data_IF_710924941195
#
_entry.id   IF_710924941195
#
_cell.length_a   1.000
_cell.length_b   1.000
_cell.length_c   1.000
_cell.angle_alpha   90.00
_cell.angle_beta   90.00
_cell.angle_gamma   90.00
#
_symmetry.space_group_name_H-M   'P 1'
#
loop_
_entity.id
_entity.type
_entity.pdbx_description
1 polymer ?
#
# COMPACT_ATOMS: atom_id res chain seq x y z
N UNK A 1 22.75 -2.00 0.60
CA UNK A 1 23.65 -1.02 0.51
C UNK A 1 23.64 -0.05 1.89
N UNK A 2 24.16 -0.61 3.23
CA UNK A 2 23.85 -0.46 4.82
C UNK A 2 24.00 1.57 4.82
N UNK A 3 22.88 1.62 5.02
CA UNK A 3 22.62 3.26 5.27
C UNK A 3 23.38 3.45 6.76
N UNK A 4 24.83 3.76 6.39
CA UNK A 4 25.45 4.55 7.64
C UNK A 4 25.15 6.01 7.72
N UNK A 5 23.72 6.41 8.17
CA UNK A 5 23.28 8.14 8.90
C UNK A 5 24.50 7.79 9.88
N UNK A 6 25.02 9.07 10.01
CA UNK A 6 26.33 9.94 10.92
C UNK A 6 24.97 9.82 12.00
N UNK A 7 25.05 9.22 12.94
CA UNK A 7 23.65 8.98 14.46
C UNK A 7 23.78 9.80 15.38
N UNK A 8 23.76 10.73 15.26
CA UNK A 8 23.96 11.85 16.06
C UNK A 8 22.45 11.83 17.48
N UNK A 9 22.71 10.97 18.64
CA UNK A 9 21.49 10.19 18.88
C UNK A 9 21.25 11.66 19.81
N UNK A 10 21.95 12.97 20.15
CA UNK A 10 21.03 13.80 20.50
C UNK A 10 20.50 14.52 19.72
N UNK A 11 21.12 14.54 18.50
CA UNK A 11 20.23 15.45 17.51
C UNK A 11 18.81 15.01 17.40
N UNK A 12 18.66 13.34 17.45
CA UNK A 12 17.25 12.90 16.92
C UNK A 12 16.71 13.04 17.79
N UNK A 13 17.08 12.70 18.99
CA UNK A 13 16.23 13.12 20.07
C UNK A 13 15.55 14.45 20.18
N UNK A 14 16.52 15.60 20.25
CA UNK A 14 16.03 16.89 19.64
C UNK A 14 14.86 16.89 18.91
N UNK A 15 14.49 16.57 17.44
CA UNK A 15 14.01 16.98 16.72
C UNK A 15 12.72 15.75 17.17
N UNK A 16 13.08 14.89 17.53
CA UNK A 16 11.92 14.07 18.07
C UNK A 16 10.94 14.84 19.36
N UNK A 17 11.36 15.73 19.93
CA UNK A 17 10.78 16.30 21.24
C UNK A 17 10.58 17.41 20.64
N UNK A 18 10.79 17.79 20.01
CA UNK A 18 10.48 19.40 19.07
C UNK A 18 8.99 18.62 18.39
N UNK A 19 9.13 18.16 17.68
CA UNK A 19 7.60 17.53 16.76
C UNK A 19 6.78 17.21 17.81
N UNK A 20 7.22 16.48 19.21
CA UNK A 20 5.81 16.33 19.75
C UNK A 20 5.97 17.27 20.45
N UNK A 21 5.88 18.70 21.26
CA UNK A 21 5.82 20.08 21.40
C UNK A 21 4.89 20.24 20.39
N UNK A 22 5.03 20.58 19.34
CA UNK A 22 4.71 21.37 18.26
C UNK A 22 3.04 20.61 17.79
N UNK A 23 3.25 19.68 17.77
CA UNK A 23 1.56 18.53 18.10
C UNK A 23 0.93 18.81 19.25
N UNK A 24 1.36 18.93 20.56
CA UNK A 24 0.36 19.65 21.61
C UNK A 24 0.22 20.73 21.27
N UNK A 25 1.41 21.63 20.69
CA UNK A 25 0.93 23.31 20.34
C UNK A 25 -0.55 23.33 19.40
N UNK A 26 -0.09 22.17 18.65
CA UNK A 26 -1.66 22.04 17.57
C UNK A 26 -2.84 21.52 18.25
N UNK A 27 -2.54 21.09 19.17
CA UNK A 27 -4.11 20.40 19.83
C UNK A 27 -4.52 21.65 21.03
N UNK A 28 -3.26 21.96 21.49
CA UNK A 28 -3.82 23.63 22.62
C UNK A 28 -4.51 24.96 22.01
N UNK A 29 -3.92 25.15 20.32
CA UNK A 29 -4.79 26.25 19.52
C UNK A 29 -6.07 25.65 19.40
N UNK A 30 -6.41 24.35 18.87
CA UNK A 30 -7.80 23.91 18.69
C UNK A 30 -8.86 24.18 19.79
N UNK A 31 -8.52 23.83 21.23
CA UNK A 31 -9.01 24.37 21.81
C UNK A 31 -9.11 25.80 22.46
N UNK A 32 -8.04 26.35 22.79
CA UNK A 32 -8.40 27.93 22.46
C UNK A 32 -9.19 28.60 21.72
N UNK A 33 -8.89 28.01 20.24
CA UNK A 33 -9.77 29.11 19.14
C UNK A 33 -11.23 28.43 19.02
N UNK A 34 -11.87 27.52 20.49
CA UNK A 34 -13.41 26.98 20.23
C UNK A 34 -14.64 27.86 19.78
N UNK A 35 -14.55 29.30 20.57
CA UNK A 35 -15.49 30.50 20.41
C UNK A 35 -15.39 31.26 19.10
N UNK A 36 -14.14 30.80 17.95
CA UNK A 36 -14.12 31.60 16.92
C UNK A 36 -14.32 30.68 15.88
N UNK A 37 -14.37 31.66 14.47
CA UNK A 37 -14.97 30.97 13.22
C UNK A 37 -13.60 29.90 13.01
N UNK A 38 -14.66 28.41 12.27
CA UNK A 38 -14.64 27.20 12.59
C UNK A 38 -13.06 27.10 11.44
N UNK A 39 -12.90 28.29 10.37
CA UNK A 39 -11.85 28.06 9.79
C UNK A 39 -10.26 28.36 10.20
N UNK A 40 -10.36 29.48 11.07
CA UNK A 40 -9.38 29.63 12.23
C UNK A 40 -8.73 28.61 12.89
N UNK A 41 -9.76 27.79 13.31
CA UNK A 41 -10.02 26.50 14.06
C UNK A 41 -9.00 24.97 13.60
N UNK A 42 -9.49 24.87 12.36
CA UNK A 42 -8.70 24.02 11.80
C UNK A 42 -7.85 24.30 10.70
N UNK A 43 -7.78 25.41 10.08
CA UNK A 43 -6.19 26.29 10.15
C UNK A 43 -5.15 26.43 11.05
N UNK A 44 -5.22 26.45 12.01
CA UNK A 44 -4.06 26.21 13.25
C UNK A 44 -4.00 24.98 13.29
N UNK A 45 -4.45 24.10 13.60
CA UNK A 45 -4.21 22.92 12.68
C UNK A 45 -3.26 22.40 12.36
N UNK A 46 -3.90 22.99 10.90
CA UNK A 46 -3.18 22.36 9.48
C UNK A 46 -1.61 23.11 9.40
N UNK A 47 -1.26 24.38 10.47
CA UNK A 47 -0.74 24.67 9.92
C UNK A 47 0.67 24.24 10.88
N UNK A 48 0.12 23.66 12.32
CA UNK A 48 1.42 22.89 13.12
C UNK A 48 1.27 21.50 12.68
N UNK A 49 0.38 20.82 11.98
CA UNK A 49 0.84 19.56 11.19
C UNK A 49 1.64 19.92 10.10
N UNK A 50 1.65 20.86 9.44
CA UNK A 50 2.44 21.33 8.48
C UNK A 50 4.42 21.05 8.46
N UNK A 51 3.97 22.24 9.93
CA UNK A 51 5.47 22.37 10.42
C UNK A 51 5.80 21.16 10.47
N UNK A 52 5.19 20.07 11.52
CA UNK A 52 5.58 18.76 12.25
C UNK A 52 5.90 17.35 10.68
N UNK A 53 4.79 17.75 9.99
CA UNK A 53 5.80 17.15 8.54
C UNK A 53 6.74 17.08 7.92
N UNK A 54 7.50 18.91 8.28
CA UNK A 54 8.44 19.64 7.50
C UNK A 54 9.49 18.94 8.25
N UNK A 55 9.51 18.63 9.75
CA UNK A 55 10.32 18.58 10.52
C UNK A 55 10.92 16.97 10.49
N UNK A 56 9.61 16.21 10.31
CA UNK A 56 9.60 15.09 10.25
C UNK A 56 10.27 14.51 8.80
N UNK A 57 10.55 15.10 8.09
CA UNK A 57 11.55 14.67 6.86
C UNK A 57 13.14 15.40 7.38
N UNK A 58 13.35 15.90 8.13
CA UNK A 58 14.69 15.90 8.62
C UNK A 58 15.10 14.85 9.59
N UNK A 59 14.50 13.93 10.15
CA UNK A 59 14.59 12.84 11.35
C UNK A 59 15.11 12.42 10.12
N UNK A 60 16.25 10.92 10.83
CA UNK A 60 16.78 10.09 10.23
C UNK A 60 15.70 8.57 9.65
N UNK A 61 14.37 8.53 10.37
CA UNK A 61 13.24 8.12 9.23
C UNK A 61 12.49 8.50 8.59
N UNK A 62 12.56 9.88 8.60
CA UNK A 62 12.20 10.78 7.03
C UNK A 62 13.23 10.22 5.84
N UNK A 63 14.31 10.82 5.94
CA UNK A 63 15.88 10.53 5.53
C UNK A 63 15.92 9.19 4.93
N UNK A 64 15.48 7.85 5.76
CA UNK A 64 15.23 7.10 5.42
C UNK A 64 14.41 6.43 4.62
N UNK A 65 13.17 6.84 4.55
CA UNK A 65 11.71 6.76 4.23
C UNK A 65 12.28 7.54 2.40
N UNK A 66 12.57 8.80 1.98
CA UNK A 66 13.02 9.29 0.86
C UNK A 66 14.32 8.39 0.01
N UNK A 67 15.23 8.12 0.99
CA UNK A 67 16.22 7.09 -0.07
C UNK A 67 15.21 5.83 -0.14
N UNK A 68 14.53 5.50 0.70
CA UNK A 68 13.69 4.10 -0.07
C UNK A 68 12.89 4.20 -0.72
N UNK A 69 12.33 5.33 -0.98
CA UNK A 69 11.26 5.92 -2.13
C UNK A 69 12.29 6.05 -3.47
N UNK A 70 13.70 6.37 -3.60
CA UNK A 70 14.48 6.87 -4.75
C UNK A 70 14.85 5.19 -5.59
N UNK A 71 15.28 4.21 -4.22
CA UNK A 71 15.58 3.45 -4.58
C UNK A 71 14.15 2.28 -5.43
N UNK A 72 13.44 2.39 -4.40
CA UNK A 72 11.80 1.55 -5.23
C UNK A 72 11.78 2.51 -6.37
N UNK A 73 11.98 3.75 -6.81
CA UNK A 73 11.25 4.29 -8.03
C UNK A 73 12.79 3.51 -9.41
N UNK A 74 14.04 3.29 -8.89
CA UNK A 74 14.72 2.76 -9.37
C UNK A 74 14.66 1.70 -9.95
N UNK A 75 14.23 0.64 -8.88
CA UNK A 75 13.75 -0.84 -8.71
C UNK A 75 12.30 -0.99 -9.86
N UNK A 76 11.19 -0.42 -10.10
CA UNK A 76 9.88 0.09 -10.66
C UNK A 76 10.70 -0.27 -12.08
N UNK A 77 11.07 0.85 -12.51
CA UNK A 77 11.61 0.58 -14.13
C UNK A 77 12.57 -0.42 -14.60
N UNK A 78 13.25 -0.88 -13.28
CA UNK A 78 13.93 -2.37 -13.52
C UNK A 78 12.87 -3.24 -13.73
N UNK A 79 11.58 -3.57 -13.48
CA UNK A 79 10.45 -4.78 -13.86
C UNK A 79 10.16 -4.02 -15.85
N UNK A 80 11.08 -5.49 -16.59
CA UNK A 80 10.87 -5.77 -17.61
C UNK A 80 9.59 -5.98 -17.42
N UNK A 81 8.75 -5.33 -18.19
CA UNK A 81 7.04 -5.96 -18.50
C UNK A 81 7.17 -7.40 -19.20
N UNK A 82 6.34 -8.35 -19.01
CA UNK A 82 6.52 -9.76 -20.06
C UNK A 82 5.93 -8.79 -21.15
N UNK A 83 6.84 -9.32 -22.55
CA UNK A 83 6.24 -9.55 -23.60
C UNK A 83 4.73 -9.55 -24.28
N UNK A 84 3.87 -9.31 -24.60
CA UNK A 84 2.47 -9.51 -25.35
C UNK A 84 2.39 -11.03 -25.26
N UNK A 85 3.74 -11.84 -26.01
CA UNK A 85 3.86 -13.07 -26.59
C UNK A 85 4.34 -13.86 -24.80
N UNK A 86 4.83 -13.82 -24.29
CA UNK A 86 4.90 -14.34 -23.24
C UNK A 86 3.28 -14.79 -22.11
N UNK A 87 2.87 -13.74 -22.29
CA UNK A 87 1.63 -13.44 -21.39
C UNK A 87 0.46 -14.29 -21.86
N UNK A 88 0.27 -14.49 -23.29
CA UNK A 88 -0.67 -15.13 -23.91
C UNK A 88 -0.22 -16.58 -24.20
N UNK A 89 1.19 -16.89 -23.96
CA UNK A 89 1.63 -18.55 -23.96
C UNK A 89 1.12 -18.77 -22.26
N UNK A 90 1.26 -18.42 -21.57
CA UNK A 90 0.67 -18.54 -20.10
C UNK A 90 -0.51 -18.72 -20.35
N UNK A 91 -1.51 -17.70 -20.57
CA UNK A 91 -2.85 -17.74 -20.78
C UNK A 91 -3.07 -19.06 -21.04
N UNK A 92 -2.94 -19.40 -22.66
CA UNK A 92 -3.02 -20.46 -23.29
C UNK A 92 -3.10 -21.71 -22.85
N UNK A 93 -1.50 -21.99 -22.08
CA UNK A 93 -1.46 -22.66 -21.19
C UNK A 93 -2.49 -23.10 -20.57
N UNK A 94 -2.79 -22.39 -19.70
CA UNK A 94 -4.13 -22.12 -18.47
C UNK A 94 -5.13 -22.62 -19.20
N UNK A 95 -5.19 -21.80 -20.22
CA UNK A 95 -6.83 -22.07 -20.78
C UNK A 95 -6.56 -23.70 -21.70
N UNK A 96 -5.90 -24.29 -22.39
CA UNK A 96 -5.75 -25.64 -22.53
C UNK A 96 -6.04 -26.62 -21.12
N UNK A 97 -5.41 -26.37 -20.29
CA UNK A 97 -6.01 -26.69 -18.90
C UNK A 97 -7.12 -27.13 -18.17
N UNK A 98 -7.97 -25.47 -18.70
CA UNK A 98 -9.09 -25.59 -18.66
C UNK A 98 -10.32 -26.77 -19.19
N UNK A 99 -9.96 -26.25 -20.83
CA UNK A 99 -10.61 -27.41 -21.50
C UNK A 99 -10.67 -28.71 -21.52
N UNK A 100 -9.78 -29.13 -20.85
CA UNK A 100 -9.15 -30.73 -20.49
C UNK A 100 -10.18 -30.91 -19.53
N UNK A 101 -10.47 -30.03 -18.35
CA UNK A 101 -11.26 -30.00 -17.33
C UNK A 101 -12.73 -30.47 -17.29
N UNK A 102 -12.78 -29.12 -18.20
CA UNK A 102 -14.43 -29.17 -18.53
C UNK A 102 -14.97 -29.81 -19.20
N UNK A 103 -14.07 -30.78 -20.31
CA UNK A 103 -14.52 -31.56 -21.61
C UNK A 103 -14.30 -32.89 -20.60
N UNK A 104 -13.60 -33.60 -19.39
CA UNK A 104 -13.84 -34.58 -18.79
C UNK A 104 -14.97 -34.49 -17.69
N UNK A 105 -15.07 -33.19 -17.07
CA UNK A 105 -16.07 -33.23 -15.94
C UNK A 105 -17.74 -33.54 -16.84
N UNK A 106 -17.65 -32.60 -18.04
CA UNK A 106 -18.65 -32.62 -18.55
C UNK A 106 -19.29 -33.84 -19.08
N UNK A 107 -18.36 -34.56 -19.45
CA UNK A 107 -18.90 -36.33 -19.54
C UNK A 107 -19.07 -37.15 -18.63
N UNK A 108 -18.52 -36.97 -17.47
CA UNK A 108 -19.08 -37.81 -16.42
C UNK A 108 -20.67 -37.30 -15.79
N UNK A 109 -20.77 -35.50 -15.41
CA UNK A 109 -21.98 -34.95 -15.67
C UNK A 109 -23.39 -35.65 -16.50
N UNK A 110 -22.45 -35.86 -17.89
CA UNK A 110 -23.68 -36.07 -18.84
C UNK A 110 -24.20 -37.59 -19.07
N UNK A 111 -22.85 -38.67 -18.21
CA UNK A 111 -23.22 -40.07 -17.63
C UNK A 111 -24.00 -40.08 -16.18
N UNK A 112 -23.72 -39.72 -15.54
CA UNK A 112 -24.54 -39.22 -14.25
C UNK A 112 -26.17 -39.17 -14.66
N UNK A 113 -25.80 -38.00 -14.86
CA UNK A 113 -27.96 -37.48 -15.85
C UNK A 113 -28.47 -38.62 -16.22
N UNK A 114 -27.59 -39.17 -17.38
CA UNK A 114 -28.34 -40.19 -18.33
C UNK A 114 -28.68 -41.43 -16.63
N UNK A 115 -28.06 -41.59 -16.31
CA UNK A 115 -27.99 -43.08 -15.16
C UNK A 115 -29.49 -42.39 -14.16
N UNK A 116 -29.12 -41.32 -13.33
CA UNK A 116 -30.51 -40.27 -12.32
C UNK A 116 -32.03 -41.09 -13.56
N UNK A 117 -31.52 -40.57 -14.46
CA UNK A 117 -33.05 -40.09 -15.50
C UNK A 117 -33.22 -42.00 -15.66
N UNK A 118 -32.55 -42.83 -15.92
CA UNK A 118 -33.45 -43.85 -15.90
C UNK A 118 -33.30 -44.80 -14.68
N UNK A 119 -32.96 -44.21 -13.62
CA UNK A 119 -33.37 -44.70 -12.52
C UNK A 119 -34.63 -44.58 -11.78
N UNK A 120 -34.81 -42.97 -12.17
CA UNK A 120 -35.97 -42.58 -11.56
C UNK A 120 -36.93 -42.53 -12.51
N UNK A 121 -36.81 -42.96 -13.75
CA UNK A 121 -38.04 -43.10 -14.81
C UNK A 121 -38.39 -44.92 -15.12
N UNK A 122 -37.84 -45.46 -14.41
CA UNK A 122 -38.20 -47.21 -14.08
C UNK A 122 -38.79 -47.32 -12.32
#
# INVERSE_FOLDING_TARGET
>A
MFFNLKKNKLRDFVLWFFIFINFFFGLFGFYYFDDKILVIRYGFILFFLFISFLLFFKTPYGVMCHMYYNEAKIEFFKIVWPSKRETVISALSVFVLILVSCFLLGIVDFILTKIIFKIINY
#
